data_IF_211299546627
#
_entry.id   IF_211299546627
#
_cell.length_a   1.000
_cell.length_b   1.000
_cell.length_c   1.000
_cell.angle_alpha   90.00
_cell.angle_beta   90.00
_cell.angle_gamma   90.00
#
_symmetry.space_group_name_H-M   'P 1'
#
loop_
_entity.id
_entity.type
_entity.pdbx_description
1 polymer ?
#
# COMPACT_ATOMS: atom_id res chain seq x y z
N UNK A 1 9.82 -1.08 -10.58
CA UNK A 1 8.05 -0.44 -10.43
C UNK A 1 6.60 -1.43 -11.04
N UNK A 2 5.81 -0.68 -10.68
CA UNK A 2 5.01 -1.00 -10.89
C UNK A 2 3.67 0.49 -10.53
N UNK A 3 2.51 0.09 -11.65
CA UNK A 3 1.53 1.27 -11.22
C UNK A 3 0.30 0.47 -11.83
N UNK A 4 -0.64 0.89 -10.44
CA UNK A 4 -2.03 0.16 -10.65
C UNK A 4 -2.92 1.22 -10.84
N UNK A 5 -4.31 0.76 -11.45
CA UNK A 5 -4.94 1.71 -11.95
C UNK A 5 -6.42 1.41 -11.07
N UNK A 6 -6.46 2.32 -10.60
CA UNK A 6 -7.73 2.54 -9.48
C UNK A 6 -9.37 3.46 -10.34
N UNK A 7 -10.43 3.20 -9.67
CA UNK A 7 -10.99 4.10 -10.24
C UNK A 7 -10.61 5.34 -9.52
N UNK A 8 -10.46 6.49 -9.72
CA UNK A 8 -10.10 8.18 -9.48
C UNK A 8 -8.93 8.27 -9.02
N UNK A 9 -8.26 7.08 -9.06
CA UNK A 9 -6.94 7.58 -8.38
C UNK A 9 -5.37 6.44 -9.47
N UNK A 10 -4.19 6.57 -9.93
CA UNK A 10 -3.59 5.96 -9.84
C UNK A 10 -2.35 5.86 -8.60
N UNK A 11 -1.77 4.49 -8.63
CA UNK A 11 -0.35 4.54 -7.85
C UNK A 11 0.29 4.03 -7.99
N UNK A 12 1.27 4.26 -8.07
CA UNK A 12 2.95 3.71 -8.78
C UNK A 12 4.04 3.30 -7.38
N UNK A 13 4.17 1.75 -7.24
CA UNK A 13 4.88 1.64 -6.52
C UNK A 13 6.24 1.02 -7.43
N UNK A 14 7.38 1.52 -6.25
CA UNK A 14 8.84 1.28 -6.60
C UNK A 14 9.71 1.07 -5.37
N UNK A 15 10.44 -0.30 -5.62
CA UNK A 15 11.24 -0.55 -4.71
C UNK A 15 12.90 -0.83 -5.43
N UNK A 16 14.09 -0.05 -4.82
CA UNK A 16 14.95 -0.16 -5.34
C UNK A 16 15.62 -1.34 -4.10
N UNK A 17 16.83 -2.30 -5.07
CA UNK A 17 18.08 -2.58 -3.87
C UNK A 17 19.40 -2.05 -4.60
N UNK A 18 20.04 -2.14 -4.04
CA UNK A 18 21.20 -0.81 -4.24
C UNK A 18 21.70 -0.10 -3.93
N UNK A 19 20.55 0.49 -3.86
CA UNK A 19 20.54 2.15 -4.32
C UNK A 19 20.30 3.04 -3.16
N UNK A 20 21.34 3.83 -2.78
CA UNK A 20 20.98 4.53 -1.41
C UNK A 20 20.53 6.15 -1.47
N UNK A 21 19.97 6.28 -2.80
CA UNK A 21 19.31 7.51 -3.24
C UNK A 21 17.81 7.71 -2.48
N UNK A 22 17.79 8.63 -1.11
CA UNK A 22 16.47 8.82 -0.45
C UNK A 22 15.47 9.95 -1.26
N UNK A 23 14.33 9.62 -1.08
CA UNK A 23 13.05 10.47 -1.50
C UNK A 23 12.33 11.06 -0.96
N UNK A 24 12.32 12.54 -0.77
CA UNK A 24 11.74 13.20 0.25
C UNK A 24 12.22 12.91 1.88
N UNK A 25 13.12 12.82 2.05
CA UNK A 25 13.94 12.99 3.30
C UNK A 25 13.87 11.20 3.79
N UNK A 26 13.62 10.51 3.12
CA UNK A 26 13.61 9.18 4.05
C UNK A 26 13.61 8.11 2.79
N UNK A 27 14.39 6.66 3.08
CA UNK A 27 14.97 5.86 2.20
C UNK A 27 13.52 4.77 2.21
N UNK A 28 12.50 5.04 2.82
CA UNK A 28 10.99 4.95 2.38
C UNK A 28 9.51 5.68 2.84
N UNK A 29 7.99 5.19 2.08
CA UNK A 29 7.14 6.16 3.14
C UNK A 29 6.05 6.17 1.18
N UNK A 30 4.84 6.79 1.28
CA UNK A 30 4.08 6.94 0.58
C UNK A 30 3.49 8.44 0.45
N UNK A 31 3.71 8.98 -1.08
CA UNK A 31 3.28 9.75 -1.05
C UNK A 31 1.80 9.83 -1.33
N UNK A 32 0.90 10.86 -1.12
CA UNK A 32 -0.17 11.06 -2.16
C UNK A 32 0.04 12.38 -2.73
N UNK A 33 -0.61 12.76 -3.89
CA UNK A 33 -0.19 14.15 -4.51
C UNK A 33 -2.32 14.07 -4.78
N UNK A 34 -2.65 15.07 -3.80
CA UNK A 34 -4.22 15.70 -3.63
C UNK A 34 -4.04 17.42 -4.78
N UNK A 35 -5.67 17.44 -4.74
CA UNK A 35 -5.81 18.51 -5.69
C UNK A 35 -5.24 19.99 -4.52
N UNK A 36 -5.30 19.83 -3.37
CA UNK A 36 -4.88 21.38 -2.35
C UNK A 36 -3.59 21.03 -1.60
N UNK A 37 -3.19 19.63 -1.75
CA UNK A 37 -1.74 19.57 -1.29
C UNK A 37 -1.04 17.91 -1.61
N UNK A 38 -0.12 17.94 -1.22
CA UNK A 38 0.81 16.72 -0.90
C UNK A 38 0.95 15.89 0.18
N UNK A 39 0.60 14.92 0.55
CA UNK A 39 0.94 14.30 1.86
C UNK A 39 2.03 13.49 1.70
N UNK A 40 3.30 13.26 2.52
CA UNK A 40 4.18 12.46 2.76
C UNK A 40 4.12 11.44 3.62
N UNK A 41 3.61 10.33 3.89
CA UNK A 41 3.88 9.58 5.40
C UNK A 41 5.27 8.80 5.13
N UNK A 42 5.31 8.45 6.24
CA UNK A 42 6.47 6.63 6.48
C UNK A 42 5.93 6.64 7.94
N UNK A 43 6.90 6.01 8.82
CA UNK A 43 6.50 5.50 10.08
C UNK A 43 7.30 6.04 11.23
N UNK A 44 7.62 7.23 10.95
CA UNK A 44 8.45 8.37 11.77
C UNK A 44 7.49 9.65 11.75
N UNK A 45 7.19 10.16 10.65
CA UNK A 45 5.65 11.03 10.33
C UNK A 45 5.07 11.15 9.33
N UNK A 46 4.12 12.18 9.09
CA UNK A 46 3.70 12.19 7.96
C UNK A 46 3.66 14.34 7.92
N UNK A 47 3.82 14.72 6.77
CA UNK A 47 4.06 15.80 6.26
C UNK A 47 3.10 16.13 5.19
N UNK A 48 2.38 17.42 5.30
CA UNK A 48 1.57 17.85 4.64
C UNK A 48 2.17 19.09 3.88
N UNK A 49 2.13 19.50 2.48
CA UNK A 49 2.85 20.56 1.79
C UNK A 49 1.63 21.29 0.65
N UNK A 50 1.04 21.94 1.06
CA UNK A 50 -0.31 22.73 0.24
C UNK A 50 0.43 22.75 -1.05
N UNK A 51 -0.37 22.74 -1.61
CA UNK A 51 -0.82 23.57 -3.16
C UNK A 51 -1.18 24.83 -3.17
N UNK A 52 -0.39 25.90 -3.83
CA UNK A 52 -0.95 27.09 -3.97
C UNK A 52 -2.14 27.67 -5.10
N UNK A 53 -2.82 28.68 -4.81
CA UNK A 53 -3.67 29.57 -5.29
C UNK A 53 -3.57 30.88 -5.45
N UNK A 54 -3.50 31.28 -6.89
CA UNK A 54 -3.47 32.94 -6.92
C UNK A 54 -4.91 34.03 -6.66
N UNK A 55 -4.34 34.51 -5.50
CA UNK A 55 -5.86 35.42 -5.15
C UNK A 55 -5.14 37.15 -5.51
N UNK A 56 -5.61 37.61 -6.35
CA UNK A 56 -4.95 39.10 -6.90
C UNK A 56 -3.30 38.41 -7.32
N UNK A 57 -2.44 39.06 -6.96
CA UNK A 57 -1.13 39.03 -7.25
C UNK A 57 -0.29 38.49 -5.91
N UNK A 58 -1.53 37.95 -4.89
CA UNK A 58 -0.65 37.30 -4.18
C UNK A 58 -0.66 35.57 -3.82
N UNK A 59 0.12 34.88 -4.07
CA UNK A 59 -0.02 33.56 -3.50
C UNK A 59 -0.48 32.82 -2.20
N UNK A 60 -1.38 32.16 -2.01
CA UNK A 60 -1.52 31.70 -0.90
C UNK A 60 -1.50 29.98 -0.72
N UNK A 61 -1.55 29.32 0.06
CA UNK A 61 -2.08 27.55 0.28
C UNK A 61 -3.47 27.75 0.20
N UNK A 62 -3.40 26.78 -0.09
CA UNK A 62 -4.76 25.63 -0.43
C UNK A 62 -5.51 25.07 0.56
N UNK A 63 -4.67 24.49 1.85
CA UNK A 63 -4.53 24.37 3.14
C UNK A 63 -3.51 24.38 3.95
N UNK A 64 -3.58 24.25 5.44
CA UNK A 64 -3.08 24.57 5.92
C UNK A 64 -1.43 23.47 5.77
N UNK A 65 -0.94 23.72 6.41
CA UNK A 65 1.11 22.93 5.94
C UNK A 65 0.82 22.24 7.80
N UNK A 66 1.45 20.49 7.42
CA UNK A 66 1.58 19.60 9.10
C UNK A 66 2.34 19.29 8.77
N UNK A 67 3.21 19.48 10.00
CA UNK A 67 3.95 18.26 10.22
C UNK A 67 3.80 17.45 11.20
N UNK A 68 3.66 15.85 11.40
CA UNK A 68 3.05 15.15 12.65
C UNK A 68 4.26 14.38 12.96
N UNK A 69 4.81 14.05 14.01
CA UNK A 69 6.13 12.95 14.80
C UNK A 69 5.26 11.98 15.14
N UNK A 70 5.43 11.19 14.80
CA UNK A 70 5.03 9.00 15.47
C UNK A 70 5.60 9.41 16.91
N UNK A 71 4.84 9.39 17.97
CA UNK A 71 5.32 9.30 19.37
C UNK A 71 4.99 7.51 19.49
N UNK A 72 4.48 6.94 18.98
CA UNK A 72 4.00 5.95 19.28
C UNK A 72 5.37 4.52 19.12
N UNK A 73 5.85 4.00 19.75
CA UNK A 73 6.76 2.81 19.64
C UNK A 73 6.14 1.67 18.55
N UNK A 74 6.82 1.61 17.34
CA UNK A 74 6.05 0.91 16.43
C UNK A 74 6.49 -0.84 16.52
N UNK A 75 5.68 -1.41 16.70
CA UNK A 75 5.45 -2.96 17.02
C UNK A 75 5.35 -3.54 17.98
N UNK A 76 5.88 -2.78 19.14
CA UNK A 76 5.40 -3.15 20.92
C UNK A 76 3.67 -3.12 20.62
N UNK A 77 2.96 -1.87 20.50
CA UNK A 77 1.21 -1.81 20.52
C UNK A 77 0.54 -2.88 19.77
N UNK A 78 1.15 -3.06 18.85
CA UNK A 78 0.91 -4.08 17.74
C UNK A 78 0.69 -5.09 18.00
N UNK A 79 1.96 -6.10 18.63
CA UNK A 79 2.13 -6.94 18.91
C UNK A 79 1.37 -7.52 20.59
N UNK A 80 1.19 -6.30 21.08
CA UNK A 80 0.77 -6.23 22.69
C UNK A 80 -0.91 -6.27 22.05
N UNK A 81 -1.83 -5.47 21.48
CA UNK A 81 -3.22 -5.70 20.15
C UNK A 81 -3.39 -8.10 20.11
N UNK A 82 -2.47 -7.85 19.38
CA UNK A 82 -2.95 -9.28 18.83
C UNK A 82 -2.62 -10.05 19.71
N UNK A 83 -1.83 -10.09 20.90
CA UNK A 83 -1.70 -11.19 22.14
C UNK A 83 -3.39 -11.04 23.00
N UNK A 84 -3.71 -9.83 23.22
CA UNK A 84 -4.71 -9.35 23.88
C UNK A 84 -5.54 -9.85 23.18
N UNK A 85 -5.95 -9.86 21.64
CA UNK A 85 -6.73 -10.29 20.83
C UNK A 85 -7.18 -12.13 20.78
N UNK A 86 -5.45 -12.45 20.66
CA UNK A 86 -5.84 -13.95 21.31
C UNK A 86 -6.69 -14.66 22.56
N UNK A 87 -6.41 -13.50 23.76
CA UNK A 87 -6.88 -13.83 24.81
C UNK A 87 -8.65 -13.63 25.20
N UNK A 88 -9.38 -12.39 24.52
CA UNK A 88 -10.30 -11.49 24.39
C UNK A 88 -11.07 -12.38 23.06
N UNK A 89 -10.84 -12.55 22.00
CA UNK A 89 -11.20 -13.05 20.87
C UNK A 89 -12.09 -12.22 20.19
N UNK A 90 -11.47 -11.00 20.28
CA UNK A 90 -11.53 -9.46 19.85
C UNK A 90 -11.31 -9.76 18.53
N UNK A 91 -11.82 -9.07 17.25
CA UNK A 91 -10.66 -8.62 16.49
C UNK A 91 -9.60 -7.86 16.53
N UNK A 92 -8.61 -8.21 15.98
CA UNK A 92 -7.67 -7.26 15.94
C UNK A 92 -7.51 -5.84 14.77
N UNK A 93 -6.70 -5.15 15.52
CA UNK A 93 -7.16 -3.80 15.16
C UNK A 93 -6.08 -4.21 13.05
N UNK A 94 -4.95 -4.99 12.99
CA UNK A 94 -4.99 -5.35 11.59
C UNK A 94 -5.35 -7.07 11.67
N UNK A 95 -6.32 -7.23 11.41
CA UNK A 95 -7.20 -8.58 10.79
C UNK A 95 -6.62 -9.15 9.55
N UNK A 96 -6.68 -10.28 9.92
CA UNK A 96 -6.35 -11.43 8.22
C UNK A 96 -6.60 -10.91 7.03
N UNK A 97 -8.24 -9.90 6.92
CA UNK A 97 -8.44 -9.46 5.47
C UNK A 97 -8.03 -8.36 4.90
N UNK A 98 -7.29 -7.23 6.13
CA UNK A 98 -6.57 -6.29 5.91
C UNK A 98 -5.14 -6.78 5.73
N UNK A 99 -4.87 -7.69 6.26
CA UNK A 99 -3.06 -8.39 5.69
C UNK A 99 -3.48 -8.54 4.29
N UNK A 100 -4.46 -9.57 4.37
CA UNK A 100 -4.63 -10.04 3.19
C UNK A 100 -4.48 -9.73 1.81
N UNK A 101 -5.24 -8.28 1.79
CA UNK A 101 -5.68 -7.12 0.46
C UNK A 101 -4.53 -6.24 0.57
N UNK A 102 -3.48 -5.55 1.51
CA UNK A 102 -2.62 -5.16 1.40
C UNK A 102 -1.33 -5.94 0.76
N UNK A 103 -1.64 -7.25 1.04
CA UNK A 103 -0.55 -8.30 0.78
C UNK A 103 -0.47 -8.36 -0.84
N UNK A 104 -1.94 -8.88 -1.04
CA UNK A 104 -2.04 -9.26 -2.69
C UNK A 104 -2.22 -7.92 -3.82
N UNK A 105 -2.07 -6.61 -3.21
CA UNK A 105 -1.55 -5.48 -3.81
C UNK A 105 -0.48 -5.94 -4.75
N UNK A 106 0.35 -5.74 -3.45
CA UNK A 106 1.78 -6.09 -3.93
C UNK A 106 2.10 -7.07 -4.58
N UNK A 107 1.47 -8.40 -4.21
CA UNK A 107 1.67 -9.81 -5.28
C UNK A 107 1.53 -9.37 -6.18
N UNK A 108 0.02 -8.68 -6.59
CA UNK A 108 -0.77 -8.49 -8.04
C UNK A 108 0.90 -8.04 -8.43
N UNK A 109 1.43 -6.87 -8.73
CA UNK A 109 2.97 -6.70 -9.07
C UNK A 109 3.71 -7.66 -9.82
N UNK A 110 3.85 -8.78 -9.01
CA UNK A 110 4.62 -9.87 -9.62
C UNK A 110 3.90 -11.08 -10.34
N UNK A 111 2.48 -11.10 -10.85
CA UNK A 111 1.85 -11.21 -10.93
C UNK A 111 1.86 -10.94 -12.73
N UNK A 112 1.64 -9.98 -12.83
CA UNK A 112 1.69 -8.95 -14.10
C UNK A 112 3.34 -9.10 -14.64
N UNK A 113 4.31 -9.25 -14.07
CA UNK A 113 5.70 -9.20 -14.52
C UNK A 113 5.65 -10.48 -15.08
N UNK A 114 5.51 -11.68 -14.18
CA UNK A 114 5.47 -12.82 -14.75
C UNK A 114 4.44 -12.92 -16.06
N UNK A 115 3.37 -12.06 -16.16
CA UNK A 115 2.52 -12.56 -17.14
C UNK A 115 3.16 -12.19 -18.56
N UNK A 116 3.89 -10.84 -18.41
CA UNK A 116 4.51 -9.66 -19.13
C UNK A 116 3.34 -8.96 -19.69
N UNK A 117 2.13 -9.16 -19.27
CA UNK A 117 0.86 -8.14 -19.89
C UNK A 117 0.02 -7.54 -18.52
N UNK A 118 -0.47 -6.21 -19.18
CA UNK A 118 -0.99 -5.59 -17.66
C UNK A 118 -2.43 -6.62 -18.04
N UNK A 119 -2.73 -6.95 -16.55
CA UNK A 119 -3.79 -7.64 -16.12
C UNK A 119 -5.18 -7.12 -15.21
N UNK A 120 -5.72 -7.23 -15.27
CA UNK A 120 -7.46 -7.09 -14.52
C UNK A 120 -7.99 -7.56 -13.69
N UNK A 121 -7.60 -7.54 -12.53
CA UNK A 121 -8.08 -7.59 -11.26
C UNK A 121 -9.35 -7.96 -10.47
N UNK A 122 -10.13 -9.48 -10.89
CA UNK A 122 -11.55 -8.89 -9.93
C UNK A 122 -11.16 -9.47 -7.98
N UNK A 123 -12.25 -8.44 -7.74
CA UNK A 123 -11.84 -8.75 -5.93
C UNK A 123 -12.52 -9.55 -5.18
N UNK A 124 -13.72 -9.75 -6.15
CA UNK A 124 -14.63 -10.72 -5.37
C UNK A 124 -14.33 -11.87 -5.57
N UNK A 125 -13.94 -12.91 -7.12
CA UNK A 125 -13.85 -14.00 -7.65
C UNK A 125 -11.77 -14.08 -7.44
N UNK A 126 -10.93 -13.06 -6.97
CA UNK A 126 -9.79 -13.58 -7.08
C UNK A 126 -8.54 -13.71 -7.51
N UNK A 127 -9.12 -13.13 -9.33
CA UNK A 127 -8.87 -13.56 -10.46
C UNK A 127 -8.55 -12.62 -11.60
N UNK A 128 -7.61 -12.96 -12.18
CA UNK A 128 -7.24 -12.30 -13.09
C UNK A 128 -8.14 -12.40 -14.48
N UNK A 129 -8.93 -11.57 -14.45
CA UNK A 129 -10.20 -11.49 -15.81
C UNK A 129 -9.55 -11.59 -17.59
N UNK A 130 -8.72 -10.49 -17.70
CA UNK A 130 -8.51 -10.42 -19.06
C UNK A 130 -7.04 -11.32 -19.64
N UNK A 131 -6.46 -11.88 -18.66
CA UNK A 131 -5.39 -12.76 -19.17
C UNK A 131 -5.70 -13.83 -18.48
N UNK A 132 -6.62 -15.25 -18.57
CA UNK A 132 -6.70 -16.38 -17.64
C UNK A 132 -5.82 -16.89 -17.64
N UNK A 133 -4.77 -16.99 -18.11
CA UNK A 133 -2.91 -17.85 -18.09
C UNK A 133 -2.28 -17.67 -17.23
N UNK A 134 -2.40 -16.19 -16.83
CA UNK A 134 -1.92 -15.42 -15.87
C UNK A 134 -2.38 -15.47 -14.18
N UNK A 135 -3.59 -16.52 -14.38
CA UNK A 135 -3.92 -17.23 -13.25
C UNK A 135 -3.23 -18.35 -12.62
N UNK A 136 -2.41 -18.99 -13.18
CA UNK A 136 -0.88 -19.76 -13.20
C UNK A 136 -0.01 -18.93 -11.87
N UNK A 137 -0.11 -17.80 -11.77
CA UNK A 137 0.77 -17.31 -10.96
C UNK A 137 0.34 -16.53 -9.96
N UNK A 138 -1.06 -16.88 -9.86
CA UNK A 138 -1.94 -16.04 -8.62
C UNK A 138 -1.68 -16.75 -6.94
N UNK A 139 -1.51 -18.32 -7.63
CA UNK A 139 -1.62 -19.48 -6.47
C UNK A 139 -0.42 -20.19 -7.06
N UNK A 140 0.08 -21.38 -6.24
CA UNK A 140 1.41 -22.08 -6.20
C UNK A 140 0.85 -23.27 -5.33
N UNK A 141 1.38 -24.48 -6.13
CA UNK A 141 0.94 -26.37 -5.90
C UNK A 141 1.63 -26.08 -5.11
N UNK A 142 0.48 -27.09 -3.57
CA UNK A 142 1.26 -27.00 -2.38
C UNK A 142 1.89 -28.61 -2.70
N UNK A 143 3.25 -28.44 -1.89
CA UNK A 143 4.33 -29.58 -1.94
C UNK A 143 3.69 -30.75 -1.31
N UNK A 144 4.07 -31.76 -2.26
CA UNK A 144 2.88 -33.31 -1.66
C UNK A 144 3.78 -33.40 -0.08
N UNK A 145 2.82 -34.12 0.56
CA UNK A 145 1.75 -34.60 0.72
C UNK A 145 0.58 -33.73 1.23
N UNK A 146 1.22 -32.13 1.06
CA UNK A 146 0.11 -31.33 1.90
C UNK A 146 -0.53 -31.18 0.84
N UNK A 147 -2.18 -30.36 1.21
CA UNK A 147 -2.71 -30.31 0.50
C UNK A 147 -3.99 -29.05 1.76
N UNK A 148 -4.48 -27.61 0.93
CA UNK A 148 -5.34 -27.02 1.36
C UNK A 148 -6.95 -27.16 1.16
N UNK A 149 -7.28 -28.09 2.29
CA UNK A 149 -8.86 -28.21 1.96
C UNK A 149 -9.53 -26.63 2.32
N UNK A 150 -10.09 -25.86 1.45
CA UNK A 150 -10.53 -24.78 1.16
C UNK A 150 -12.33 -25.18 0.82
#
# INVERSE_FOLDING_TARGET
MVTFEYPGFVCTYENRECNGQILNGSGYGITFHGTEGTMFINREYFEITPETRRVGNQSQPRMEAQKVKNTNPQGIAHARNFLDCMKSRQQPICDIEIGHRSTSTALLGNVALRSGHRITWNKQTEKVENDPAANKFVSREYRKPYKLSV
#
